data_IF_668731842122
#
_entry.id   IF_668731842122
#
_cell.length_a   1.000
_cell.length_b   1.000
_cell.length_c   1.000
_cell.angle_alpha   90.00
_cell.angle_beta   90.00
_cell.angle_gamma   90.00
#
_symmetry.space_group_name_H-M   'P 1'
#
loop_
_entity.id
_entity.type
_entity.pdbx_description
1 polymer ?
#
# COMPACT_ATOMS: atom_id res chain seq x y z
N UNK A 1 -41.27 -23.50 23.99
CA UNK A 1 -41.19 -24.17 25.29
C UNK A 1 -40.12 -23.92 26.32
N UNK A 2 -40.40 -23.03 27.21
CA UNK A 2 -39.06 -22.96 28.30
C UNK A 2 -37.43 -22.38 28.13
N UNK A 3 -37.36 -21.02 28.03
CA UNK A 3 -36.10 -20.59 28.43
C UNK A 3 -36.45 -18.89 29.63
N UNK A 4 -37.22 -19.25 30.52
CA UNK A 4 -36.39 -18.51 31.68
C UNK A 4 -36.60 -17.38 32.20
N UNK A 5 -36.93 -16.73 33.21
CA UNK A 5 -37.70 -16.01 33.70
C UNK A 5 -36.59 -14.84 33.75
N UNK A 6 -35.53 -14.67 33.70
CA UNK A 6 -34.17 -13.79 33.33
C UNK A 6 -34.56 -12.51 32.58
N UNK A 7 -35.07 -13.32 31.43
CA UNK A 7 -35.93 -11.82 30.15
C UNK A 7 -36.77 -11.38 30.36
N UNK A 8 -37.90 -11.40 31.40
CA UNK A 8 -39.16 -10.88 31.88
C UNK A 8 -38.67 -9.79 32.96
N UNK A 9 -37.85 -9.74 33.21
CA UNK A 9 -36.85 -9.00 34.55
C UNK A 9 -36.20 -7.89 33.91
N UNK A 10 -35.72 -7.65 33.05
CA UNK A 10 -35.04 -6.88 32.21
C UNK A 10 -36.06 -5.86 31.14
N UNK A 11 -36.87 -6.94 30.92
CA UNK A 11 -38.25 -5.61 30.11
C UNK A 11 -39.05 -4.68 30.59
N UNK A 12 -39.08 -5.36 32.24
CA UNK A 12 -39.90 -4.91 33.49
C UNK A 12 -38.82 -3.41 33.71
N UNK A 13 -37.60 -3.72 33.81
CA UNK A 13 -36.84 -2.61 34.21
C UNK A 13 -36.04 -1.37 32.88
N UNK A 14 -36.46 -1.76 31.62
CA UNK A 14 -36.52 -0.74 31.01
C UNK A 14 -37.75 -0.16 30.26
N UNK A 15 -38.98 -0.49 30.86
CA UNK A 15 -39.86 0.51 30.79
C UNK A 15 -40.29 1.73 32.06
N UNK A 16 -38.82 1.86 32.93
CA UNK A 16 -39.15 2.72 33.67
C UNK A 16 -38.30 3.89 33.57
N UNK A 17 -36.93 3.55 32.04
CA UNK A 17 -36.22 4.45 32.19
C UNK A 17 -36.33 5.43 31.13
N UNK A 18 -37.52 5.60 31.06
CA UNK A 18 -38.01 6.41 29.49
C UNK A 18 -36.59 7.11 28.40
N UNK A 19 -36.22 6.25 28.07
CA UNK A 19 -35.43 6.25 26.48
C UNK A 19 -35.97 5.53 25.57
N UNK A 20 -35.75 6.62 24.48
CA UNK A 20 -36.04 5.50 23.60
C UNK A 20 -34.99 4.48 22.67
N UNK A 21 -35.11 3.46 22.84
CA UNK A 21 -34.75 2.01 22.20
C UNK A 21 -34.72 1.87 20.80
N UNK A 22 -33.63 2.77 19.87
CA UNK A 22 -33.71 2.48 18.57
C UNK A 22 -33.02 1.08 18.20
N UNK A 23 -34.30 0.87 17.82
CA UNK A 23 -33.75 -0.62 17.09
C UNK A 23 -33.05 -1.07 16.81
N UNK A 24 -32.64 -1.65 17.14
CA UNK A 24 -30.94 -2.46 16.98
C UNK A 24 -31.03 -3.25 15.69
N UNK A 25 -30.80 -2.69 14.33
CA UNK A 25 -30.78 -2.93 13.03
C UNK A 25 -29.70 -4.52 13.17
N UNK A 26 -30.87 -5.35 12.90
CA UNK A 26 -30.23 -6.77 12.92
C UNK A 26 -29.02 -6.49 11.40
N UNK A 27 -27.60 -7.04 12.36
CA UNK A 27 -26.98 -6.71 10.84
C UNK A 27 -27.44 -7.59 9.71
N UNK A 28 -27.22 -7.08 8.37
CA UNK A 28 -27.59 -7.70 7.37
C UNK A 28 -26.42 -9.34 7.37
N UNK A 29 -26.76 -10.01 7.47
CA UNK A 29 -26.00 -11.52 7.27
C UNK A 29 -25.38 -11.42 5.99
N UNK A 30 -24.25 -11.63 5.64
CA UNK A 30 -23.25 -11.68 4.22
C UNK A 30 -24.10 -13.13 4.02
N UNK A 31 -24.97 -13.34 2.79
CA UNK A 31 -25.09 -14.02 2.13
C UNK A 31 -24.02 -14.90 0.96
N UNK A 32 -23.30 -15.49 1.03
CA UNK A 32 -22.46 -16.22 -0.30
C UNK A 32 -23.67 -16.57 -1.21
N UNK A 33 -22.90 -16.75 -2.53
CA UNK A 33 -23.47 -17.77 -3.18
C UNK A 33 -22.71 -18.72 -2.93
N UNK A 34 -23.07 -20.11 -4.12
CA UNK A 34 -22.67 -21.09 -3.87
C UNK A 34 -21.07 -21.33 -4.25
N UNK A 35 -20.92 -20.15 -5.24
CA UNK A 35 -18.87 -20.38 -5.69
C UNK A 35 -18.34 -19.12 -4.82
N UNK A 36 -19.21 -18.37 -3.85
CA UNK A 36 -18.44 -17.63 -2.83
C UNK A 36 -18.09 -18.19 -1.76
N UNK A 37 -19.20 -19.18 -1.52
CA UNK A 37 -19.09 -20.01 -0.37
C UNK A 37 -17.60 -21.22 -0.76
N UNK A 38 -17.58 -21.54 -1.70
CA UNK A 38 -16.31 -22.57 -2.21
C UNK A 38 -14.98 -21.95 -2.15
N UNK A 39 -15.02 -20.04 -2.58
CA UNK A 39 -14.12 -19.55 -2.80
C UNK A 39 -13.78 -18.91 -1.48
N UNK A 40 -14.38 -18.70 -0.54
CA UNK A 40 -14.05 -18.74 0.96
C UNK A 40 -13.71 -19.48 1.89
N UNK A 41 -13.97 -20.78 1.55
CA UNK A 41 -13.71 -22.31 2.21
C UNK A 41 -11.94 -22.08 1.84
N UNK A 42 -11.68 -21.53 0.24
CA UNK A 42 -10.01 -21.87 -0.16
C UNK A 42 -9.23 -20.49 0.37
N UNK A 43 -9.88 -19.62 0.25
CA UNK A 43 -9.25 -18.77 0.90
C UNK A 43 -8.81 -18.81 2.36
N UNK A 44 -9.63 -18.99 3.50
CA UNK A 44 -9.66 -18.99 4.57
C UNK A 44 -8.80 -20.48 4.67
N UNK A 45 -9.04 -21.74 3.92
CA UNK A 45 -7.97 -22.69 4.30
C UNK A 45 -6.45 -22.35 4.01
N UNK A 46 -6.49 -21.48 2.75
CA UNK A 46 -5.36 -20.80 2.44
C UNK A 46 -4.56 -20.01 3.28
N UNK A 47 -5.67 -18.99 3.44
CA UNK A 47 -4.67 -18.03 4.76
C UNK A 47 -4.14 -18.36 5.87
N UNK A 48 -4.65 -19.52 6.10
CA UNK A 48 -4.22 -20.80 7.72
C UNK A 48 -3.19 -21.43 7.11
N UNK A 49 -2.69 -21.50 6.06
CA UNK A 49 -1.48 -22.45 5.59
C UNK A 49 -0.45 -21.28 5.81
N UNK A 50 -0.28 -20.18 5.12
CA UNK A 50 0.28 -19.02 4.91
C UNK A 50 0.86 -18.21 5.86
N UNK A 51 -0.26 -17.79 6.72
CA UNK A 51 0.23 -17.15 7.88
C UNK A 51 0.96 -17.54 8.64
N UNK A 52 2.21 -17.87 8.72
CA UNK A 52 3.19 -18.21 9.66
C UNK A 52 3.90 -17.21 10.99
N UNK A 53 3.72 -15.90 10.30
CA UNK A 53 3.99 -15.04 11.43
C UNK A 53 3.25 -14.23 11.40
N UNK A 54 2.72 -12.79 12.23
CA UNK A 54 1.86 -12.13 12.64
C UNK A 54 0.36 -12.43 12.57
N UNK A 55 -0.42 -11.18 12.40
CA UNK A 55 -1.96 -11.55 12.54
C UNK A 55 -2.97 -10.82 11.32
N UNK A 56 -3.42 -11.64 10.96
CA UNK A 56 -4.67 -11.10 10.36
C UNK A 56 -5.85 -11.80 10.69
N UNK A 57 -6.91 -10.95 11.07
CA UNK A 57 -8.46 -11.25 11.28
C UNK A 57 -9.22 -10.83 9.99
N UNK A 58 -10.41 -12.11 9.61
CA UNK A 58 -11.12 -11.52 8.96
C UNK A 58 -12.63 -11.53 9.75
N UNK A 59 -13.00 -10.15 9.61
CA UNK A 59 -14.57 -10.15 10.03
C UNK A 59 -15.31 -9.73 9.46
N UNK A 60 -17.04 -10.89 8.77
CA UNK A 60 -17.26 -10.58 7.63
C UNK A 60 -18.47 -9.86 8.45
N UNK A 61 -19.24 -9.11 7.78
CA UNK A 61 -20.69 -8.33 8.05
C UNK A 61 -22.10 -9.56 8.29
N UNK A 62 -22.54 -9.89 9.50
CA UNK A 62 -23.20 -10.73 10.40
C UNK A 62 -21.92 -11.77 11.62
N UNK A 63 -20.97 -10.98 11.41
CA UNK A 63 -20.56 -11.45 12.67
C UNK A 63 -19.41 -12.47 12.82
N UNK A 64 -19.46 -13.30 11.53
CA UNK A 64 -18.54 -14.46 11.33
C UNK A 64 -16.91 -14.12 11.57
N UNK A 65 -16.04 -14.44 12.27
CA UNK A 65 -15.05 -13.89 12.54
C UNK A 65 -13.73 -15.41 12.01
N UNK A 66 -12.56 -14.89 11.28
CA UNK A 66 -11.52 -16.18 10.79
C UNK A 66 -9.80 -15.39 11.42
N UNK A 67 -9.25 -16.18 12.39
CA UNK A 67 -8.93 -15.40 12.58
C UNK A 67 -6.99 -16.58 12.04
N UNK A 68 -6.03 -15.76 11.41
CA UNK A 68 -4.78 -16.97 11.08
C UNK A 68 -3.85 -15.48 11.77
N UNK A 69 -3.17 -16.57 12.45
CA UNK A 69 -2.08 -16.18 13.59
C UNK A 69 -0.45 -16.96 13.40
N UNK A 70 0.15 -16.62 12.79
CA UNK A 70 1.77 -17.50 13.12
C UNK A 70 1.78 -18.06 14.20
N UNK A 71 3.06 -19.17 14.41
CA UNK A 71 3.47 -19.18 15.23
C UNK A 71 4.59 -18.51 15.69
N UNK A 72 5.31 -17.82 14.74
CA UNK A 72 6.29 -17.17 14.36
C UNK A 72 6.54 -15.90 15.38
N UNK A 73 7.67 -15.66 16.19
CA UNK A 73 7.61 -13.74 16.61
C UNK A 73 8.38 -12.99 16.04
N UNK A 74 8.68 -13.38 14.39
CA UNK A 74 9.28 -12.58 13.21
C UNK A 74 8.61 -11.45 13.28
N UNK A 75 7.32 -11.06 13.11
CA UNK A 75 6.53 -10.48 12.83
C UNK A 75 5.81 -10.54 13.72
N UNK A 76 5.55 -9.04 14.60
CA UNK A 76 4.39 -8.82 15.51
C UNK A 76 3.10 -8.10 14.92
N UNK A 77 3.29 -7.82 13.27
CA UNK A 77 1.88 -7.17 13.29
C UNK A 77 0.60 -7.37 13.12
N UNK A 78 -0.59 -6.97 13.27
CA UNK A 78 -1.42 -7.46 13.43
C UNK A 78 -2.51 -6.57 12.56
N UNK A 79 -3.69 -7.34 12.08
CA UNK A 79 -4.43 -6.43 10.93
C UNK A 79 -6.29 -6.99 11.04
N UNK A 80 -6.70 -6.08 11.13
CA UNK A 80 -8.01 -7.01 11.15
C UNK A 80 -9.62 -6.16 10.00
N UNK A 81 -9.29 -7.04 8.62
CA UNK A 81 -10.40 -6.90 7.80
C UNK A 81 -12.13 -6.92 7.82
N UNK A 82 -12.43 -6.31 8.06
CA UNK A 82 -14.00 -6.56 7.94
C UNK A 82 -14.33 -6.59 6.23
N UNK A 83 -14.81 -7.67 6.40
CA UNK A 83 -15.96 -7.84 4.44
C UNK A 83 -16.59 -7.73 4.54
N UNK A 84 -17.42 -6.60 3.46
CA UNK A 84 -18.64 -6.30 3.59
C UNK A 84 -19.37 -6.82 2.26
N UNK A 85 -18.57 -7.28 1.31
CA UNK A 85 -19.23 -8.22 0.35
C UNK A 85 -18.31 -9.82 -0.03
N UNK A 86 -19.24 -10.35 -0.13
CA UNK A 86 -18.50 -11.99 -0.29
C UNK A 86 -17.57 -12.59 -1.13
N UNK A 87 -17.91 -11.64 -2.57
CA UNK A 87 -17.20 -11.08 -3.73
C UNK A 87 -15.27 -10.73 -3.20
N UNK A 88 -15.37 -10.85 -2.51
CA UNK A 88 -14.08 -10.42 -2.23
C UNK A 88 -13.24 -11.71 -2.05
N UNK A 89 -13.63 -12.31 -1.63
CA UNK A 89 -13.25 -14.20 -1.41
C UNK A 89 -13.09 -14.49 -3.07
N UNK A 90 -13.95 -14.01 -3.99
CA UNK A 90 -13.46 -14.59 -5.60
C UNK A 90 -12.89 -13.65 -6.10
N UNK A 91 -12.72 -12.34 -5.62
CA UNK A 91 -11.79 -11.53 -6.06
C UNK A 91 -10.58 -12.01 -6.02
N UNK A 92 -10.08 -12.33 -4.31
CA UNK A 92 -8.95 -12.63 -3.68
C UNK A 92 -8.78 -14.19 -4.77
N UNK A 93 -9.43 -15.02 -4.78
CA UNK A 93 -8.95 -16.38 -5.92
C UNK A 93 -8.73 -16.18 -6.83
N UNK A 94 -9.46 -15.65 -7.81
CA UNK A 94 -9.16 -15.46 -9.45
C UNK A 94 -7.76 -14.48 -9.33
N UNK A 95 -8.25 -13.04 -8.84
CA UNK A 95 -7.27 -12.02 -9.63
C UNK A 95 -6.00 -11.88 -8.25
N UNK A 96 -5.78 -12.83 -7.38
CA UNK A 96 -4.63 -12.73 -6.45
C UNK A 96 -4.78 -10.83 -5.80
N UNK A 97 -3.28 -10.84 -6.09
CA UNK A 97 -2.98 -9.38 -5.64
C UNK A 97 -3.82 -8.25 -6.63
N UNK A 98 -3.79 -8.62 -7.44
CA UNK A 98 -4.78 -7.37 -8.07
C UNK A 98 -6.52 -7.28 -7.96
N UNK A 99 -6.61 -8.95 -7.49
CA UNK A 99 -7.96 -9.24 -6.60
C UNK A 99 -8.51 -8.60 -5.28
N UNK A 100 -6.86 -8.54 -4.44
CA UNK A 100 -7.39 -8.08 -3.57
C UNK A 100 -7.23 -6.27 -3.54
N UNK A 101 -6.27 -5.75 -4.70
CA UNK A 101 -6.66 -4.46 -4.57
C UNK A 101 -8.09 -3.79 -5.26
N UNK A 102 -8.40 -4.52 -6.30
CA UNK A 102 -9.37 -4.78 -7.12
C UNK A 102 -10.96 -4.19 -5.59
N UNK A 103 -10.50 -5.72 -4.90
CA UNK A 103 -11.57 -5.37 -3.92
C UNK A 103 -11.70 -4.27 -2.68
N UNK A 104 -10.23 -3.42 -2.10
CA UNK A 104 -10.40 -2.73 -1.74
C UNK A 104 -10.77 -1.77 -2.62
N UNK A 105 -10.49 -1.28 -3.95
CA UNK A 105 -10.94 -0.10 -4.31
C UNK A 105 -12.20 0.19 -4.34
N UNK A 106 -13.11 -1.24 -5.23
CA UNK A 106 -14.72 -1.48 -4.87
C UNK A 106 -15.18 -1.76 -3.54
N UNK A 107 -14.26 -1.07 -2.40
CA UNK A 107 -14.84 -1.55 -1.23
C UNK A 107 -15.82 -2.66 -0.42
N UNK A 108 -15.36 -3.52 -0.89
CA UNK A 108 -15.90 -4.93 -0.39
C UNK A 108 -15.39 -5.49 0.64
N UNK A 109 -14.26 -4.53 0.83
CA UNK A 109 -13.53 -4.55 2.58
C UNK A 109 -12.89 -3.62 2.48
N UNK A 110 -12.88 -3.22 4.03
CA UNK A 110 -12.43 -2.16 4.79
C UNK A 110 -11.02 -2.81 6.04
N UNK A 111 -10.56 -2.12 6.39
CA UNK A 111 -10.05 -2.35 7.83
C UNK A 111 -10.49 -1.40 8.97
N UNK A 112 -10.60 -2.29 9.83
CA UNK A 112 -10.41 -1.79 11.47
C UNK A 112 -9.63 -0.01 12.25
N UNK A 113 -8.26 -0.65 11.47
CA UNK A 113 -7.78 0.50 11.61
C UNK A 113 -7.41 1.13 10.45
N UNK A 114 -7.64 2.42 9.95
CA UNK A 114 -8.15 2.88 8.62
C UNK A 114 -6.51 3.38 9.15
N UNK A 115 -5.71 3.68 9.40
CA UNK A 115 -4.26 4.46 9.28
C UNK A 115 -3.53 3.14 8.98
N UNK A 116 -3.17 2.30 9.68
CA UNK A 116 -2.32 1.07 9.30
C UNK A 116 -2.93 -0.37 9.00
N UNK A 117 -3.67 -0.61 8.81
CA UNK A 117 -4.56 -1.81 8.70
C UNK A 117 -4.20 -2.23 7.14
N UNK A 118 -4.19 -1.66 5.90
CA UNK A 118 -4.15 -1.82 5.29
C UNK A 118 -2.57 -2.57 4.44
N UNK A 119 -1.58 -1.02 5.23
CA UNK A 119 -0.22 -1.38 5.14
C UNK A 119 0.63 -2.61 6.14
N UNK A 120 -0.13 -3.01 7.28
CA UNK A 120 0.32 -3.76 7.97
C UNK A 120 -0.11 -5.49 7.43
N UNK A 121 -1.32 -4.97 7.10
CA UNK A 121 -1.76 -6.37 5.87
C UNK A 121 -0.95 -7.06 4.90
N UNK A 122 -0.33 -5.91 4.37
CA UNK A 122 0.75 -5.93 3.00
C UNK A 122 2.08 -6.25 3.48
N UNK A 123 2.45 -5.97 4.63
CA UNK A 123 3.53 -6.10 5.44
C UNK A 123 3.56 -7.54 6.10
N UNK A 124 2.65 -8.21 6.69
CA UNK A 124 2.44 -9.58 6.58
C UNK A 124 2.78 -10.36 5.61
N UNK A 125 1.97 -9.79 4.67
CA UNK A 125 1.71 -11.29 3.28
C UNK A 125 3.51 -10.62 2.81
N UNK A 126 4.01 -9.61 2.61
CA UNK A 126 5.77 -10.12 2.61
C UNK A 126 6.55 -10.34 3.39
N UNK A 127 6.13 -10.71 5.12
CA UNK A 127 7.25 -11.41 5.90
C UNK A 127 6.82 -13.01 5.71
N UNK A 128 5.59 -13.20 5.50
CA UNK A 128 5.13 -14.67 5.28
C UNK A 128 5.80 -14.98 3.82
N UNK A 129 5.82 -14.23 2.75
CA UNK A 129 6.61 -14.48 1.57
C UNK A 129 8.08 -15.12 1.78
N UNK A 130 8.88 -14.05 2.52
CA UNK A 130 9.76 -14.17 2.39
C UNK A 130 10.27 -15.39 3.77
N UNK A 131 9.52 -16.04 4.57
CA UNK A 131 9.82 -16.76 5.08
C UNK A 131 9.65 -17.90 4.66
N UNK A 132 8.39 -18.14 3.95
CA UNK A 132 8.44 -19.42 3.02
C UNK A 132 9.62 -19.80 1.82
N UNK A 133 9.88 -18.34 1.16
CA UNK A 133 11.13 -18.93 0.48
C UNK A 133 12.00 -19.30 0.45
N UNK A 134 12.75 -18.61 1.74
CA UNK A 134 13.92 -18.98 2.79
C UNK A 134 14.01 -20.30 3.47
N UNK A 135 12.64 -21.10 3.19
CA UNK A 135 12.58 -22.21 4.17
C UNK A 135 12.25 -23.44 2.58
N UNK A 136 12.23 -23.37 1.60
CA UNK A 136 12.17 -24.00 0.36
C UNK A 136 13.28 -23.80 -0.14
N UNK A 137 14.13 -24.88 -0.31
CA UNK A 137 15.22 -24.86 -1.21
C UNK A 137 14.95 -25.14 -2.88
N UNK A 138 13.80 -24.82 -3.42
CA UNK A 138 13.56 -25.16 -4.56
C UNK A 138 13.35 -23.49 -5.58
N UNK A 139 14.39 -23.48 -6.50
CA UNK A 139 14.64 -22.50 -7.33
C UNK A 139 13.86 -21.23 -7.21
N UNK A 140 14.95 -20.23 -7.18
CA UNK A 140 14.24 -19.04 -7.12
C UNK A 140 13.97 -18.05 -8.43
N UNK A 141 12.87 -18.83 -9.69
CA UNK A 141 12.83 -18.45 -10.57
C UNK A 141 10.86 -18.91 -11.20
N UNK A 142 10.53 -19.24 -9.78
CA UNK A 142 9.05 -18.72 -10.24
C UNK A 142 8.43 -17.88 -8.94
N UNK A 143 7.69 -17.06 -9.56
CA UNK A 143 6.55 -16.49 -9.24
C UNK A 143 5.58 -16.84 -7.85
N UNK A 144 4.69 -16.02 -6.97
CA UNK A 144 4.24 -17.04 -5.76
C UNK A 144 2.96 -17.08 -6.08
N UNK A 145 2.56 -17.63 -7.43
CA UNK A 145 1.11 -18.33 -7.16
C UNK A 145 0.79 -18.51 -8.88
N UNK A 146 1.53 -19.61 -9.15
CA UNK A 146 1.12 -20.36 -10.14
C UNK A 146 0.79 -21.88 -10.29
N UNK A 147 -0.69 -21.98 -9.29
CA UNK A 147 -1.79 -23.15 -9.75
C UNK A 147 -1.35 -23.48 -11.23
N UNK A 148 -0.99 -24.92 -11.61
CA UNK A 148 -0.71 -26.16 -12.96
C UNK A 148 -2.22 -25.28 -13.82
N UNK A 149 -2.73 -24.61 -13.46
CA UNK A 149 -4.02 -24.49 -14.72
C UNK A 149 -4.65 -22.88 -15.18
N UNK A 150 -3.33 -22.25 -15.15
CA UNK A 150 -3.26 -20.47 -16.02
C UNK A 150 -3.06 -19.53 -16.61
N UNK A 151 -2.09 -20.70 -17.09
CA UNK A 151 -0.88 -20.29 -18.42
C UNK A 151 -1.26 -19.70 -19.72
N UNK A 152 -2.45 -19.58 -20.45
CA UNK A 152 -3.47 -19.90 -21.51
C UNK A 152 -4.64 -19.22 -21.33
N UNK A 153 -4.56 -17.83 -21.70
CA UNK A 153 -6.19 -17.67 -22.70
C UNK A 153 -6.35 -15.75 -21.89
N UNK A 154 -6.75 -16.08 -20.74
CA UNK A 154 -8.10 -15.27 -20.66
C UNK A 154 -7.39 -13.47 -19.77
N UNK A 155 -6.11 -13.52 -18.87
CA UNK A 155 -5.56 -12.11 -18.37
C UNK A 155 -4.94 -11.28 -19.47
N UNK A 156 -5.01 -11.56 -20.41
CA UNK A 156 -4.25 -10.86 -21.72
C UNK A 156 -6.01 -9.81 -22.28
N UNK A 157 -7.14 -10.51 -22.29
CA UNK A 157 -8.16 -9.77 -22.96
C UNK A 157 -8.50 -9.06 -21.93
N UNK A 158 -8.56 -8.48 -20.88
CA UNK A 158 -8.96 -7.34 -19.62
C UNK A 158 -7.66 -6.53 -19.69
N UNK A 159 -6.99 -6.50 -20.13
CA UNK A 159 -5.89 -5.64 -19.82
C UNK A 159 -5.80 -4.86 -21.26
N UNK A 160 -5.78 -5.90 -22.72
CA UNK A 160 -6.11 -5.15 -24.11
C UNK A 160 -6.98 -4.82 -24.65
N UNK A 161 -8.29 -5.09 -23.70
CA UNK A 161 -9.88 -4.41 -24.30
C UNK A 161 -9.07 -2.54 -23.26
N UNK A 162 -8.71 -2.97 -22.43
CA UNK A 162 -8.82 -1.46 -21.07
C UNK A 162 -7.62 -0.59 -21.58
N UNK A 163 -6.52 -1.00 -22.46
CA UNK A 163 -5.55 -0.34 -23.94
C UNK A 163 -6.14 0.25 -24.84
N UNK A 164 -7.01 -0.79 -25.68
CA UNK A 164 -7.35 -0.70 -27.08
C UNK A 164 -8.50 0.60 -27.22
N UNK A 165 -9.16 0.75 -26.07
CA UNK A 165 -10.49 2.12 -25.88
C UNK A 165 -9.38 3.23 -25.81
N UNK A 166 -8.31 3.63 -25.67
CA UNK A 166 -7.55 4.84 -25.32
C UNK A 166 -6.77 5.06 -26.24
N UNK A 167 -7.38 5.16 -27.55
CA UNK A 167 -6.40 5.71 -29.06
C UNK A 167 -6.38 6.99 -28.81
N UNK A 168 -5.22 8.06 -28.09
CA UNK A 168 -5.36 9.67 -28.02
C UNK A 168 -4.38 9.98 -29.46
N UNK A 169 -5.07 10.45 -30.72
CA UNK A 169 -4.35 11.14 -31.84
C UNK A 169 -3.65 12.41 -31.15
N UNK A 170 -2.45 12.59 -31.80
CA UNK A 170 -1.22 13.50 -31.40
C UNK A 170 -1.96 14.92 -31.40
N UNK A 171 -2.69 15.16 -31.66
CA UNK A 171 -3.53 16.25 -31.70
C UNK A 171 -4.39 17.04 -30.91
N UNK A 172 -5.15 15.63 -30.42
CA UNK A 172 -6.13 15.27 -28.82
C UNK A 172 -5.05 15.45 -27.96
N UNK A 173 -4.35 15.15 -28.08
CA UNK A 173 -3.04 14.97 -26.85
C UNK A 173 -2.53 16.55 -26.50
N UNK A 174 -2.05 17.13 -27.22
CA UNK A 174 -1.83 18.94 -27.20
C UNK A 174 -2.80 19.25 -27.04
N UNK A 175 -3.92 19.35 -27.06
CA UNK A 175 -5.42 20.23 -26.03
C UNK A 175 -5.54 19.72 -25.14
N UNK A 176 -5.47 18.39 -24.42
CA UNK A 176 -5.90 17.98 -23.33
C UNK A 176 -4.40 18.00 -22.68
N UNK A 177 -3.62 17.92 -22.95
CA UNK A 177 -2.12 18.14 -21.92
C UNK A 177 -2.16 19.67 -21.00
N UNK A 178 -2.64 20.75 -22.06
CA UNK A 178 -2.84 21.72 -20.44
C UNK A 178 -3.57 21.60 -19.71
N UNK A 179 -4.84 21.54 -20.02
CA UNK A 179 -6.11 21.35 -19.44
C UNK A 179 -6.20 19.87 -17.99
N UNK A 180 -5.43 18.54 -18.24
CA UNK A 180 -5.15 18.01 -17.52
C UNK A 180 -3.84 18.00 -17.02
N UNK A 181 -3.07 18.69 -17.41
CA UNK A 181 -1.53 19.28 -16.34
C UNK A 181 -2.29 20.20 -15.48
N UNK A 182 -3.30 20.84 -15.62
CA UNK A 182 -3.38 21.91 -14.40
C UNK A 182 -4.53 20.58 -13.11
N UNK A 183 -5.39 20.62 -14.07
CA UNK A 183 -6.09 19.25 -12.99
C UNK A 183 -5.21 18.21 -12.43
N UNK A 184 -4.04 18.08 -13.08
CA UNK A 184 -2.74 16.89 -12.03
C UNK A 184 -1.90 18.07 -11.39
N UNK A 185 -1.72 19.03 -11.59
CA UNK A 185 -0.78 20.12 -10.81
C UNK A 185 -1.86 20.31 -9.41
N UNK A 186 -3.02 20.31 -9.47
CA UNK A 186 -4.09 20.89 -8.88
C UNK A 186 -4.10 19.50 -7.82
N UNK A 187 -4.04 18.51 -8.09
CA UNK A 187 -4.60 17.61 -7.60
C UNK A 187 -2.85 16.95 -6.16
N UNK A 188 -1.59 16.92 -7.38
CA UNK A 188 -0.64 16.71 -6.57
C UNK A 188 -0.10 17.87 -5.86
N UNK A 189 -0.60 19.07 -5.54
CA UNK A 189 -0.54 19.80 -4.74
C UNK A 189 -0.81 19.89 -3.32
N UNK A 190 -2.01 18.70 -3.59
CA UNK A 190 -3.11 18.76 -2.12
C UNK A 190 -2.46 17.60 -1.38
N UNK A 191 -0.87 17.29 -1.49
CA UNK A 191 -0.04 16.57 -0.66
C UNK A 191 0.96 16.36 -0.87
N UNK A 192 1.86 16.78 -2.02
CA UNK A 192 3.27 17.70 -2.20
C UNK A 192 3.31 18.87 -1.33
N UNK A 193 4.54 19.22 -1.04
CA UNK A 193 4.90 20.30 -0.38
C UNK A 193 5.18 20.98 -1.50
N UNK A 194 5.17 22.64 -0.34
CA UNK A 194 5.80 23.70 -1.98
C UNK A 194 6.41 23.83 -2.90
N UNK A 195 7.25 22.72 -2.82
CA UNK A 195 8.65 22.31 -3.98
C UNK A 195 7.82 21.60 -5.12
N UNK A 196 6.61 21.32 -5.28
CA UNK A 196 5.83 20.42 -5.71
C UNK A 196 7.28 19.26 -5.96
N UNK A 197 7.67 18.32 -5.09
CA UNK A 197 8.55 17.39 -5.52
C UNK A 197 7.62 15.87 -5.44
N UNK A 198 7.88 15.44 -6.88
CA UNK A 198 7.40 14.26 -6.65
C UNK A 198 8.72 13.09 -6.58
N UNK A 199 9.07 12.83 -5.49
CA UNK A 199 10.49 12.47 -5.31
C UNK A 199 10.47 11.74 -3.39
N UNK A 200 11.16 10.59 -3.36
CA UNK A 200 11.94 10.62 -1.80
C UNK A 200 12.29 12.06 -1.13
N UNK A 201 12.08 12.10 0.11
CA UNK A 201 12.66 13.22 0.81
C UNK A 201 13.96 12.71 1.58
N UNK A 202 14.54 13.48 2.31
CA UNK A 202 15.36 12.71 3.40
C UNK A 202 15.21 13.90 4.45
N UNK A 203 14.80 13.01 5.91
CA UNK A 203 14.12 12.67 7.22
C UNK A 203 15.50 12.63 8.03
N UNK A 204 15.83 13.85 9.19
CA UNK A 204 16.14 13.82 10.65
C UNK A 204 15.60 13.00 11.56
N UNK A 205 14.49 13.26 11.50
CA UNK A 205 13.30 13.29 12.37
C UNK A 205 12.36 12.42 12.12
N UNK A 206 10.87 11.25 12.47
CA UNK A 206 9.70 10.68 11.53
C UNK A 206 8.84 12.07 11.98
N UNK A 207 8.65 12.86 12.77
CA UNK A 207 7.87 14.10 12.48
C UNK A 207 8.07 15.39 12.07
N UNK A 208 9.48 15.47 11.32
CA UNK A 208 9.82 16.55 10.28
C UNK A 208 9.08 17.18 9.10
N UNK A 209 9.14 18.24 9.31
CA UNK A 209 7.71 18.68 8.12
C UNK A 209 8.80 18.44 6.81
N UNK A 210 7.96 17.83 5.82
CA UNK A 210 8.05 17.16 4.02
C UNK A 210 8.83 18.22 3.20
N UNK A 211 8.64 19.37 4.17
CA UNK A 211 9.89 20.53 2.84
C UNK A 211 10.72 20.84 3.22
N UNK A 212 10.91 20.45 4.38
CA UNK A 212 12.39 20.59 5.56
C UNK A 212 13.12 19.20 5.16
N UNK A 213 12.45 18.12 4.92
CA UNK A 213 13.12 17.35 4.82
C UNK A 213 13.57 16.79 2.84
N UNK A 214 12.34 17.22 2.03
CA UNK A 214 13.06 17.64 0.59
C UNK A 214 14.33 18.51 0.43
N UNK A 215 14.35 19.97 1.09
CA UNK A 215 15.20 20.92 0.95
C UNK A 215 16.44 20.07 1.32
N UNK A 216 16.33 19.27 2.56
CA UNK A 216 17.67 18.34 2.90
C UNK A 216 18.19 17.09 2.12
N UNK A 217 17.52 16.58 1.23
CA UNK A 217 17.82 16.13 0.01
C UNK A 217 18.43 16.28 -0.71
N UNK A 218 18.13 18.19 -1.62
CA UNK A 218 18.67 18.67 -2.32
C UNK A 218 19.99 19.22 -1.83
N UNK A 219 19.94 19.85 -0.95
CA UNK A 219 20.89 20.17 -0.15
C UNK A 219 22.29 18.91 0.24
N UNK A 220 22.22 17.75 0.21
CA UNK A 220 22.72 16.50 0.61
C UNK A 220 23.30 16.29 -0.79
N UNK A 221 22.52 16.50 -1.60
CA UNK A 221 22.75 15.90 -3.30
C UNK A 221 23.59 17.29 -3.51
N UNK A 222 23.58 18.42 -3.51
CA UNK A 222 24.70 18.82 -3.56
C UNK A 222 25.95 19.10 -3.55
N UNK A 223 25.93 18.98 -2.06
CA UNK A 223 27.33 18.39 -1.47
C UNK A 223 28.10 17.33 -2.03
N UNK A 224 27.21 16.11 -2.29
CA UNK A 224 27.86 14.79 -2.56
C UNK A 224 28.69 15.13 -4.53
N UNK A 225 28.03 16.39 -5.30
CA UNK A 225 28.30 16.21 -6.27
C UNK A 225 29.21 17.39 -6.54
N UNK A 226 30.23 18.34 -5.30
CA UNK A 226 30.43 19.49 -5.94
C UNK A 226 32.41 18.84 -5.85
N UNK A 227 32.99 19.18 -6.68
CA UNK A 227 33.11 20.06 -7.75
C UNK A 227 32.11 19.81 -8.78
N UNK A 228 31.15 20.29 -9.24
CA UNK A 228 30.46 19.89 -10.63
C UNK A 228 31.04 19.78 -11.93
N UNK A 229 30.85 18.65 -12.91
CA UNK A 229 31.00 18.58 -14.22
C UNK A 229 30.44 18.48 -14.95
N UNK A 230 30.17 19.14 -15.37
CA UNK A 230 29.52 19.19 -16.94
C UNK A 230 29.68 18.18 -18.09
N UNK A 231 30.51 17.36 -17.81
CA UNK A 231 30.94 16.16 -19.05
C UNK A 231 30.11 15.30 -18.82
N UNK A 232 29.81 13.99 -20.02
CA UNK A 232 29.40 12.53 -19.47
C UNK A 232 30.37 11.72 -19.37
N UNK A 233 30.27 11.30 -18.17
CA UNK A 233 31.27 9.86 -17.81
C UNK A 233 31.23 8.79 -18.30
N UNK A 234 31.59 8.16 -19.42
CA UNK A 234 31.61 6.95 -20.11
C UNK A 234 32.39 5.75 -19.15
N UNK A 235 33.39 5.93 -18.82
CA UNK A 235 34.11 4.82 -17.52
C UNK A 235 34.07 5.24 -16.08
N UNK A 236 33.25 5.56 -15.61
CA UNK A 236 33.01 5.90 -13.99
C UNK A 236 33.38 5.27 -12.86
N UNK A 237 34.13 5.24 -11.91
CA UNK A 237 33.72 4.52 -10.70
C UNK A 237 32.90 4.52 -9.58
N UNK A 238 32.29 3.98 -8.80
CA UNK A 238 31.25 3.89 -7.63
C UNK A 238 31.94 4.39 -6.37
N UNK A 239 31.85 5.84 -5.31
CA UNK A 239 32.44 5.96 -4.53
C UNK A 239 31.77 5.99 -3.68
N UNK A 240 30.89 6.14 -3.24
CA UNK A 240 29.66 5.66 -2.60
C UNK A 240 28.09 5.43 -2.72
N UNK A 241 27.53 4.47 -2.08
CA UNK A 241 25.76 3.97 -2.43
C UNK A 241 25.72 3.77 -0.97
N UNK A 242 24.70 4.63 -0.68
CA UNK A 242 23.40 4.75 0.12
C UNK A 242 22.16 4.57 -0.24
N UNK A 243 21.64 3.66 1.03
CA UNK A 243 19.90 3.20 0.78
C UNK A 243 19.25 4.33 1.65
N UNK A 244 18.26 4.89 0.77
CA UNK A 244 17.65 6.11 1.28
C UNK A 244 15.73 5.33 1.07
N UNK A 245 16.04 3.96 1.47
CA UNK A 245 14.75 3.61 0.90
C UNK A 245 13.89 3.64 2.49
N UNK A 246 14.30 3.84 3.59
CA UNK A 246 13.35 4.51 5.04
C UNK A 246 12.57 5.39 4.30
N UNK A 247 13.54 6.56 4.07
CA UNK A 247 12.69 7.48 3.95
C UNK A 247 11.85 8.18 2.66
N UNK A 248 12.21 7.59 1.95
CA UNK A 248 10.67 7.15 1.19
C UNK A 248 9.25 6.47 1.38
N UNK A 249 9.74 5.38 2.58
CA UNK A 249 8.53 5.03 3.42
C UNK A 249 8.02 6.08 4.12
N UNK A 250 8.71 7.15 4.65
CA UNK A 250 8.29 8.07 5.45
C UNK A 250 7.54 8.63 4.29
N UNK A 251 7.83 9.62 3.21
CA UNK A 251 8.00 10.13 2.26
C UNK A 251 6.36 9.98 2.11
N UNK A 252 6.09 8.62 1.79
CA UNK A 252 4.45 7.89 0.93
C UNK A 252 3.74 8.30 2.64
N UNK A 253 4.07 7.59 3.66
CA UNK A 253 3.38 8.00 4.96
C UNK A 253 2.95 9.89 5.30
N UNK A 254 3.41 10.39 4.76
CA UNK A 254 3.21 12.24 4.82
C UNK A 254 2.25 12.56 3.82
N UNK A 255 2.82 11.69 2.08
CA UNK A 255 1.60 12.29 1.45
C UNK A 255 0.77 11.39 1.65
N UNK A 256 0.41 10.30 1.55
CA UNK A 256 -1.12 9.25 2.54
C UNK A 256 -1.61 10.31 3.37
N UNK A 257 -1.12 10.97 4.58
CA UNK A 257 -1.65 11.78 5.15
C UNK A 257 -2.31 12.88 4.57
N UNK A 258 -1.76 13.65 4.02
CA UNK A 258 -2.04 15.07 2.92
C UNK A 258 -3.13 14.57 2.62
N UNK A 259 -2.97 13.55 1.52
CA UNK A 259 -4.01 13.44 0.46
C UNK A 259 -5.23 12.86 1.36
N UNK A 260 -5.12 12.29 2.10
CA UNK A 260 -6.39 11.79 3.25
C UNK A 260 -7.10 12.88 3.65
N UNK A 261 -6.11 13.81 4.29
CA UNK A 261 -6.91 15.04 4.91
C UNK A 261 -7.65 15.96 3.99
N UNK A 262 -6.87 16.36 2.65
CA UNK A 262 -7.32 16.96 1.72
C UNK A 262 -8.50 16.14 0.81
N UNK A 263 -8.98 15.05 1.33
CA UNK A 263 -10.00 14.18 0.52
C UNK A 263 -10.89 14.81 0.45
N UNK A 264 -11.83 15.86 0.55
CA UNK A 264 -12.94 16.72 0.35
C UNK A 264 -12.37 17.43 -0.80
N UNK A 265 -11.49 18.55 -0.78
CA UNK A 265 -10.68 18.92 -2.26
C UNK A 265 -10.73 18.42 -2.89
N UNK A 266 -10.19 16.92 -2.79
CA UNK A 266 -10.10 16.06 -4.05
C UNK A 266 -11.57 15.58 -5.10
N UNK A 267 -12.30 15.52 -4.23
CA UNK A 267 -13.31 15.07 -4.44
C UNK A 267 -14.15 16.76 -5.40
N UNK A 268 -13.87 17.68 -4.57
CA UNK A 268 -14.56 19.22 -5.13
C UNK A 268 -13.83 18.92 -6.58
N UNK A 269 -12.38 18.54 -7.09
CA UNK A 269 -12.14 18.55 -8.21
C UNK A 269 -12.33 17.37 -9.29
N UNK A 270 -13.70 16.91 -8.88
CA UNK A 270 -14.32 15.54 -9.66
C UNK A 270 -13.61 14.52 -9.63
N UNK A 271 -12.88 14.49 -8.86
CA UNK A 271 -12.72 12.67 -8.55
C UNK A 271 -13.26 12.27 -7.41
N UNK A 272 -13.62 10.74 -7.58
CA UNK A 272 -14.56 10.12 -6.82
C UNK A 272 -13.58 9.01 -5.96
N UNK A 273 -14.50 8.42 -4.66
CA UNK A 273 -14.15 7.81 -3.63
C UNK A 273 -13.05 6.26 -4.58
N UNK A 274 -13.44 6.06 -5.37
CA UNK A 274 -12.66 4.76 -6.36
C UNK A 274 -11.39 5.16 -6.42
N UNK A 275 -11.19 6.74 -7.07
CA UNK A 275 -9.92 7.30 -6.96
C UNK A 275 -8.89 7.50 -5.54
N UNK A 276 -9.95 7.88 -4.98
CA UNK A 276 -9.33 7.97 -3.82
C UNK A 276 -8.69 6.85 -3.05
N UNK A 277 -8.98 6.02 -3.02
CA UNK A 277 -8.89 4.41 -2.42
C UNK A 277 -7.90 3.81 -3.75
N UNK A 278 -7.84 4.04 -4.53
CA UNK A 278 -6.95 3.75 -5.70
C UNK A 278 -5.39 3.93 -4.71
N UNK A 279 -5.50 5.58 -4.97
CA UNK A 279 -4.53 6.08 -4.10
C UNK A 279 -3.95 5.56 -2.78
N UNK A 280 -4.66 5.59 -1.68
CA UNK A 280 -4.62 4.80 -0.68
C UNK A 280 -3.60 3.88 -0.84
N UNK A 281 -4.49 3.13 -1.65
CA UNK A 281 -3.78 1.75 -1.55
C UNK A 281 -2.18 1.73 -2.32
N UNK A 282 -1.82 2.68 -3.45
CA UNK A 282 -0.81 3.03 -4.01
C UNK A 282 0.22 3.25 -3.06
N UNK A 283 -0.52 4.33 -2.19
CA UNK A 283 0.81 4.40 -0.97
C UNK A 283 0.60 3.73 -0.01
N UNK A 284 -0.10 3.08 0.85
CA UNK A 284 0.12 1.64 1.76
C UNK A 284 1.00 0.58 1.02
N UNK A 285 1.10 0.47 0.13
CA UNK A 285 1.76 -0.69 -1.22
C UNK A 285 3.22 -0.43 -1.06
N UNK A 286 3.13 0.74 -1.87
CA UNK A 286 4.74 1.10 -2.30
C UNK A 286 5.11 1.09 -0.56
N UNK A 287 4.91 1.94 0.09
CA UNK A 287 5.17 2.17 2.00
C UNK A 287 5.91 0.76 2.21
N UNK A 288 4.92 -0.18 2.31
CA UNK A 288 5.04 -1.28 2.84
C UNK A 288 6.42 -2.39 2.15
N UNK A 289 6.51 -2.15 0.73
CA UNK A 289 7.65 -2.37 -0.37
C UNK A 289 9.21 -1.96 0.36
N UNK A 290 9.28 -0.44 0.78
CA UNK A 290 10.12 -0.11 1.03
C UNK A 290 10.09 0.24 3.18
N UNK A 291 9.23 -0.16 3.33
CA UNK A 291 9.69 -0.70 4.92
C UNK A 291 9.60 -2.37 5.25
N UNK A 292 9.76 -2.80 4.11
CA UNK A 292 10.31 -4.37 3.90
C UNK A 292 11.08 -4.87 3.18
N UNK A 293 11.94 -3.41 2.91
CA UNK A 293 13.75 -3.55 2.04
C UNK A 293 13.13 -4.89 1.10
N UNK A 294 11.71 -4.91 0.37
CA UNK A 294 11.48 -5.70 -0.99
C UNK A 294 11.82 -4.66 -1.80
N UNK A 295 11.29 -3.36 -1.80
CA UNK A 295 11.95 -1.88 -2.73
C UNK A 295 13.03 -0.97 -1.89
N UNK A 296 14.23 -0.75 -2.75
CA UNK A 296 15.29 0.27 -2.22
C UNK A 296 15.38 1.37 -2.97
N UNK A 297 15.90 2.59 -2.42
CA UNK A 297 15.80 3.88 -3.16
C UNK A 297 17.41 4.21 -3.05
N UNK A 298 18.26 4.38 -3.63
CA UNK A 298 19.11 4.34 -3.27
C UNK A 298 20.03 5.64 -4.05
N UNK A 299 21.25 6.53 -3.16
CA UNK A 299 21.88 7.44 -3.74
C UNK A 299 23.35 6.57 -4.00
N UNK A 300 23.58 7.03 -5.41
CA UNK A 300 24.89 6.53 -5.54
C UNK A 300 25.91 7.72 -6.14
N UNK A 301 26.63 7.98 -5.79
CA UNK A 301 28.06 8.87 -6.08
C UNK A 301 28.89 8.33 -6.84
N UNK A 302 29.49 8.71 -8.23
CA UNK A 302 30.08 8.17 -9.44
C UNK A 302 31.29 9.16 -9.55
N UNK A 303 32.67 8.80 -9.55
CA UNK A 303 33.87 9.29 -10.33
C UNK A 303 34.28 8.93 -11.13
N UNK A 304 34.94 10.04 -12.04
CA UNK A 304 35.83 9.79 -13.03
C UNK A 304 37.27 8.90 -12.88
N UNK A 305 38.13 8.12 -13.42
CA UNK A 305 39.54 7.94 -13.78
C UNK A 305 39.92 9.16 -13.79
N UNK A 306 41.07 9.03 -12.76
CA UNK A 306 42.29 10.57 -13.03
C UNK A 306 41.52 11.60 -11.92
N UNK A 307 40.30 11.21 -11.37
CA UNK A 307 39.83 12.71 -10.25
C UNK A 307 40.96 13.37 -9.55
N UNK A 308 42.22 13.90 -9.31
CA UNK A 308 42.59 14.34 -8.62
C UNK A 308 41.82 15.04 -6.90
N UNK A 309 40.86 15.57 -7.21
CA UNK A 309 40.30 15.32 -5.78
C UNK A 309 40.15 14.58 -5.44
N UNK A 310 40.19 13.37 -5.84
CA UNK A 310 39.55 12.04 -4.82
C UNK A 310 40.90 11.69 -4.07
N UNK A 311 42.41 12.23 -4.25
CA UNK A 311 44.05 12.02 -4.23
C UNK A 311 43.85 12.40 -2.58
N UNK A 312 42.88 13.73 -2.38
CA UNK A 312 42.82 14.03 -0.50
C UNK A 312 42.05 13.63 -0.01
N UNK A 313 41.59 12.06 0.05
CA UNK A 313 40.91 11.85 0.66
C UNK A 313 39.53 12.41 1.35
N UNK A 314 38.79 13.02 -0.32
CA UNK A 314 37.41 13.56 -0.35
C UNK A 314 35.99 12.68 0.47
N UNK A 315 37.00 11.58 1.34
CA UNK A 315 35.49 10.61 1.34
C UNK A 315 35.05 10.65 3.00
N UNK A 316 35.85 11.30 3.63
CA UNK A 316 36.44 11.66 5.11
C UNK A 316 34.90 12.05 5.91
N UNK A 317 33.81 12.11 5.03
CA UNK A 317 32.40 12.96 5.31
C UNK A 317 31.60 12.86 4.36
N UNK A 318 31.21 11.75 3.72
CA UNK A 318 29.94 12.16 2.56
C UNK A 318 28.77 12.14 3.44
N UNK A 319 28.47 13.58 2.89
CA UNK A 319 26.78 14.14 4.04
C UNK A 319 26.12 12.28 3.76
N UNK A 320 25.47 11.86 4.61
CA UNK A 320 25.22 10.38 4.42
C UNK A 320 23.66 11.50 5.32
N UNK A 321 22.43 10.40 4.24
CA UNK A 321 21.10 10.56 5.33
C UNK A 321 20.84 10.00 6.25
N UNK A 322 21.72 9.29 7.23
CA UNK A 322 21.62 8.58 8.18
C UNK A 322 22.01 9.94 9.16
#
# INVERSE_FOLDING_TARGET
MRFTSFQAGMIAANGVLGKGCSVLSNPKHMVPSLVETGARLFVTRFLSHFISTGCVILLEEGGTMFTFEGTSNKCSLKTVIRVHNPHFYWKVLTEADLGLADAYINEDFSFVDKNDGLLNLIMILIANRDFISSNSKLSKKRGWWTPLLFTAGLTSAKNFFKHALRQNTLTQARRNISRHYDLSNDLFSLFLDETMTYSCAVFKTEDEDLKDAQQRKISLLIEKVSPVSNNFCKNCSVEHAENIGLHYYQTLRHWRKNFLEKQSKILALEFNEKFIRTWEYYFDYCAAGFKSNTLGNYQIVFSRPGNVAALGNPYKGFPSAS
#
